data_IF_130956102904
#
_entry.id   IF_130956102904
#
_cell.length_a   1.000
_cell.length_b   1.000
_cell.length_c   1.000
_cell.angle_alpha   90.00
_cell.angle_beta   90.00
_cell.angle_gamma   90.00
#
_symmetry.space_group_name_H-M   'P 1'
#
loop_
_entity.id
_entity.type
_entity.pdbx_description
1 polymer ?
#
# COMPACT_ATOMS: atom_id res chain seq x y z
N UNK A 1 -14.33 17.73 -46.53
CA UNK A 1 -15.00 18.54 -44.69
C UNK A 1 -14.17 17.30 -44.24
N UNK A 2 -12.98 17.18 -43.19
CA UNK A 2 -12.78 16.61 -42.09
C UNK A 2 -13.54 16.33 -40.83
N UNK A 3 -14.09 14.93 -41.01
CA UNK A 3 -15.27 14.90 -39.64
C UNK A 3 -14.13 14.44 -38.89
N UNK A 4 -14.94 15.03 -37.54
CA UNK A 4 -13.87 14.91 -36.41
C UNK A 4 -14.25 13.46 -35.62
N UNK A 5 -13.36 12.37 -35.65
CA UNK A 5 -13.76 11.18 -35.11
C UNK A 5 -13.73 11.70 -33.72
N UNK A 6 -14.57 11.78 -32.29
CA UNK A 6 -14.74 11.73 -31.23
C UNK A 6 -13.53 10.91 -30.59
N UNK A 7 -12.59 11.34 -30.28
CA UNK A 7 -11.78 10.41 -29.58
C UNK A 7 -12.79 9.73 -28.17
N UNK A 8 -13.21 9.05 -27.67
CA UNK A 8 -13.83 8.62 -26.58
C UNK A 8 -12.82 7.97 -25.74
N UNK A 9 -11.93 8.96 -24.79
CA UNK A 9 -11.44 8.94 -23.97
C UNK A 9 -11.75 7.79 -22.67
N UNK A 10 -11.03 6.53 -22.78
CA UNK A 10 -10.67 5.22 -21.77
C UNK A 10 -9.90 5.65 -20.57
N UNK A 11 -10.91 5.94 -19.59
CA UNK A 11 -10.26 5.90 -18.23
C UNK A 11 -9.61 4.70 -17.89
N UNK A 12 -8.50 4.52 -17.72
CA UNK A 12 -7.69 3.48 -16.46
C UNK A 12 -7.34 3.70 -15.54
N UNK A 13 -8.63 2.44 -14.93
CA UNK A 13 -9.06 2.35 -13.91
C UNK A 13 -7.05 1.61 -13.17
N UNK A 14 -6.14 2.36 -12.62
CA UNK A 14 -5.32 2.10 -11.81
C UNK A 14 -6.08 1.33 -10.53
N UNK A 15 -6.14 0.07 -10.52
CA UNK A 15 -7.12 -0.19 -9.47
C UNK A 15 -5.82 -0.79 -8.23
N UNK A 16 -5.27 1.00 -7.47
CA UNK A 16 -5.32 1.00 -5.64
C UNK A 16 -6.79 1.04 -5.20
N UNK A 17 -6.96 -0.82 -5.08
CA UNK A 17 -7.94 -0.88 -4.26
C UNK A 17 -7.87 -0.12 -3.12
N UNK A 18 -8.56 1.10 -2.81
CA UNK A 18 -8.93 1.50 -1.89
C UNK A 18 -10.92 1.06 -1.77
N UNK A 19 -11.00 -0.12 -1.32
CA UNK A 19 -12.14 -0.39 -1.38
C UNK A 19 -12.73 0.47 -0.41
N UNK A 20 -13.97 1.10 -0.18
CA UNK A 20 -15.04 2.11 -0.05
C UNK A 20 -16.11 1.20 -0.19
N UNK A 21 -16.85 0.29 0.54
CA UNK A 21 -17.84 -0.54 0.17
C UNK A 21 -18.97 0.08 1.23
N UNK A 22 -20.17 -0.53 0.94
CA UNK A 22 -21.14 0.17 1.37
C UNK A 22 -22.30 -1.19 1.18
N UNK A 23 -22.11 -2.08 2.55
CA UNK A 23 -23.45 -3.07 3.11
C UNK A 23 -23.78 -2.67 3.98
N UNK A 24 -24.90 -3.76 4.39
CA UNK A 24 -25.74 -4.14 5.26
C UNK A 24 -25.63 -5.65 6.51
N UNK A 25 -25.38 -5.39 7.28
CA UNK A 25 -24.58 -6.16 8.44
C UNK A 25 -25.68 -7.04 9.15
N UNK A 26 -26.63 -8.06 8.78
CA UNK A 26 -27.24 -8.55 9.94
C UNK A 26 -26.34 -9.94 10.53
N UNK A 27 -25.41 -9.98 11.59
CA UNK A 27 -24.83 -10.70 11.88
C UNK A 27 -24.95 -10.79 13.49
N UNK A 28 -26.44 -10.84 13.77
CA UNK A 28 -26.49 -11.31 14.92
C UNK A 28 -27.42 -12.63 15.50
N UNK A 29 -26.23 -13.57 15.27
CA UNK A 29 -26.23 -15.44 15.56
C UNK A 29 -25.51 -15.19 16.64
N UNK A 30 -26.45 -15.66 18.12
CA UNK A 30 -25.70 -16.46 19.25
C UNK A 30 -24.46 -17.07 18.98
N UNK A 31 -23.15 -16.59 18.91
CA UNK A 31 -21.94 -17.12 18.33
C UNK A 31 -21.32 -16.62 16.88
N UNK A 32 -21.46 -15.59 16.65
CA UNK A 32 -20.76 -14.84 15.57
C UNK A 32 -19.86 -14.08 16.43
N UNK A 33 -18.55 -14.13 15.67
CA UNK A 33 -17.14 -13.26 16.21
C UNK A 33 -18.12 -11.71 15.93
N UNK A 34 -17.34 -10.49 16.81
CA UNK A 34 -17.85 -9.21 16.84
C UNK A 34 -17.64 -8.69 15.41
N UNK A 35 -17.70 -7.76 15.07
CA UNK A 35 -17.02 -6.95 14.29
C UNK A 35 -15.54 -6.50 14.26
N UNK A 36 -14.43 -7.29 13.90
CA UNK A 36 -13.05 -6.37 14.14
C UNK A 36 -12.83 -5.26 13.77
N UNK A 37 -13.10 -4.04 14.84
CA UNK A 37 -12.25 -3.18 15.01
C UNK A 37 -11.58 -2.77 14.02
N UNK A 38 -11.80 -1.08 13.75
CA UNK A 38 -10.11 -0.86 13.06
C UNK A 38 -8.81 -1.53 13.37
N UNK A 39 -7.89 -1.70 12.79
CA UNK A 39 -6.59 -2.05 13.70
C UNK A 39 -6.29 -1.40 14.66
N UNK A 40 -5.74 -1.51 15.41
CA UNK A 40 -4.89 -0.20 16.18
C UNK A 40 -3.60 0.55 15.97
N UNK A 41 -3.60 1.51 15.18
CA UNK A 41 -2.59 2.80 14.69
C UNK A 41 -1.28 1.52 15.65
N UNK A 42 0.16 1.69 14.56
CA UNK A 42 1.27 1.14 15.20
C UNK A 42 1.90 2.22 15.93
N UNK A 43 2.69 1.73 16.72
CA UNK A 43 2.98 2.64 18.09
C UNK A 43 4.53 2.53 17.85
N UNK A 44 4.85 3.80 17.88
CA UNK A 44 6.48 4.25 17.55
C UNK A 44 7.17 3.90 19.66
N UNK A 45 8.05 3.46 19.36
CA UNK A 45 9.07 2.98 20.58
C UNK A 45 9.17 4.27 21.48
N UNK A 46 9.18 4.37 22.79
CA UNK A 46 9.20 5.61 23.60
C UNK A 46 9.85 5.83 23.50
N UNK A 47 11.31 5.09 23.66
CA UNK A 47 12.70 5.07 24.05
C UNK A 47 13.88 5.17 22.97
N UNK A 48 13.34 5.25 21.58
CA UNK A 48 13.52 5.18 20.44
C UNK A 48 14.48 6.52 19.99
N UNK A 49 15.25 6.78 19.35
CA UNK A 49 15.75 8.24 18.99
C UNK A 49 15.67 8.35 17.34
N UNK A 50 14.68 9.05 17.20
CA UNK A 50 14.51 9.48 15.93
C UNK A 50 15.77 9.10 14.94
N UNK A 51 15.76 8.63 13.70
CA UNK A 51 16.64 9.11 12.49
C UNK A 51 16.41 9.89 11.70
N UNK A 52 16.75 10.73 10.78
CA UNK A 52 16.87 11.89 9.80
C UNK A 52 16.10 11.06 8.65
N UNK A 53 15.76 11.29 7.82
CA UNK A 53 15.67 10.45 6.72
C UNK A 53 16.43 10.51 5.71
N UNK A 54 17.20 11.95 5.60
CA UNK A 54 18.71 11.77 4.92
C UNK A 54 19.69 11.36 5.27
N UNK A 55 19.99 11.01 6.89
CA UNK A 55 20.82 9.80 7.18
C UNK A 55 20.62 8.77 6.67
N UNK A 56 19.21 8.18 6.63
CA UNK A 56 18.73 7.00 6.49
C UNK A 56 18.99 6.83 4.78
N UNK A 57 18.69 7.97 4.08
CA UNK A 57 19.51 7.93 2.57
C UNK A 57 20.19 7.59 2.45
N UNK A 58 21.65 8.84 3.05
CA UNK A 58 22.77 7.86 3.26
C UNK A 58 23.38 6.45 3.25
N UNK A 59 22.80 5.87 4.17
CA UNK A 59 23.19 4.28 4.43
C UNK A 59 22.20 3.47 3.11
N UNK A 60 21.30 3.92 2.96
CA UNK A 60 20.75 3.00 1.66
C UNK A 60 21.28 3.34 0.43
N UNK A 61 22.46 4.62 -0.07
CA UNK A 61 23.23 4.23 -0.84
C UNK A 61 24.83 4.02 -0.82
N UNK A 62 25.06 3.89 0.59
CA UNK A 62 25.94 3.16 0.90
C UNK A 62 25.66 1.50 1.24
N UNK A 63 24.74 0.88 1.45
CA UNK A 63 24.25 -0.21 1.47
C UNK A 63 24.07 -0.95 -0.30
N UNK A 64 23.29 0.32 -1.31
CA UNK A 64 23.37 0.07 -2.53
C UNK A 64 24.90 -0.53 -3.50
N UNK A 65 26.03 -0.06 -2.39
CA UNK A 65 27.23 -0.02 -3.76
C UNK A 65 27.09 -1.38 -4.74
N UNK A 66 27.08 -2.62 -3.66
CA UNK A 66 27.32 -4.00 -4.47
C UNK A 66 25.67 -3.90 -5.26
N UNK A 67 25.10 -3.12 -5.14
CA UNK A 67 23.74 -3.39 -6.95
C UNK A 67 22.25 -4.18 -6.17
N UNK A 68 22.67 -4.98 -4.96
CA UNK A 68 22.40 -6.37 -4.75
C UNK A 68 21.50 -5.81 -3.28
N UNK A 69 19.94 -6.34 -3.19
CA UNK A 69 19.31 -7.16 -4.75
C UNK A 69 18.68 -6.31 -5.54
N UNK A 70 18.97 -6.96 -7.07
CA UNK A 70 18.28 -6.73 -8.49
C UNK A 70 16.76 -5.80 -8.68
N UNK A 71 16.23 -4.82 -8.67
CA UNK A 71 15.07 -4.80 -9.30
C UNK A 71 14.26 -5.91 -9.90
N UNK A 72 13.03 -6.29 -9.69
CA UNK A 72 12.22 -7.35 -10.16
C UNK A 72 11.02 -6.46 -10.42
N UNK A 73 10.53 -6.93 -11.88
CA UNK A 73 8.73 -6.41 -11.86
C UNK A 73 7.66 -7.25 -11.21
N UNK A 74 6.79 -7.18 -10.68
CA UNK A 74 5.54 -7.87 -9.83
C UNK A 74 5.81 -7.18 -8.13
N UNK A 75 5.36 -7.62 -7.27
CA UNK A 75 4.74 -7.60 -5.91
C UNK A 75 4.39 -9.15 -5.30
N UNK A 76 4.85 -8.37 -3.59
CA UNK A 76 4.18 -9.11 -2.83
C UNK A 76 3.45 -8.16 -1.72
N UNK A 77 2.83 -8.30 -1.49
CA UNK A 77 1.88 -7.03 -0.61
C UNK A 77 1.17 -7.61 0.41
N UNK A 78 1.13 -8.14 1.91
CA UNK A 78 -0.11 -7.82 2.91
C UNK A 78 -0.54 -6.69 2.86
N UNK A 79 -1.75 -6.23 3.08
CA UNK A 79 -2.52 -5.23 3.14
C UNK A 79 -3.82 -5.94 4.61
N UNK A 80 -4.20 -4.26 5.11
CA UNK A 80 -5.24 -4.79 5.74
C UNK A 80 -5.98 -3.38 5.68
N UNK A 81 -6.98 -3.61 5.04
CA UNK A 81 -7.97 -2.64 4.30
C UNK A 81 -9.62 -2.29 5.65
N UNK A 82 -9.67 -1.07 5.96
CA UNK A 82 -11.22 -0.78 6.52
C UNK A 82 -12.42 -1.22 5.58
N UNK A 83 -13.15 -2.02 5.79
CA UNK A 83 -13.92 -1.83 4.90
C UNK A 83 -15.33 -0.83 5.39
N UNK A 84 -15.99 -0.05 5.02
CA UNK A 84 -16.35 1.00 5.09
C UNK A 84 -18.17 0.68 5.27
N UNK A 85 -19.11 0.96 5.80
CA UNK A 85 -20.21 0.94 5.03
C UNK A 85 -21.12 2.28 5.74
N UNK A 86 -21.91 2.73 5.27
CA UNK A 86 -23.21 4.02 6.36
C UNK A 86 -23.67 3.31 7.40
N UNK A 87 -24.52 2.00 6.81
CA UNK A 87 -25.22 0.94 7.73
C UNK A 87 -24.62 0.26 8.49
N UNK A 88 -23.56 -0.22 8.74
CA UNK A 88 -22.47 -1.11 9.60
C UNK A 88 -21.07 -0.70 9.93
N UNK A 89 -20.84 -1.21 10.88
CA UNK A 89 -19.59 -1.38 11.53
C UNK A 89 -18.52 -1.47 10.81
N UNK A 90 -17.29 -0.61 10.98
CA UNK A 90 -16.07 -0.71 9.86
C UNK A 90 -15.65 -2.30 10.31
N UNK A 91 -15.09 -2.84 9.27
CA UNK A 91 -14.42 -3.96 9.45
C UNK A 91 -12.95 -4.03 8.76
N UNK A 92 -12.46 -4.92 9.44
CA UNK A 92 -10.64 -4.90 8.73
C UNK A 92 -10.66 -6.21 7.63
N UNK A 93 -10.46 -5.55 6.72
CA UNK A 93 -9.98 -6.74 5.57
C UNK A 93 -8.41 -7.55 5.06
N UNK A 94 -8.00 -8.50 5.70
CA UNK A 94 -6.75 -8.81 5.13
C UNK A 94 -6.50 -9.66 4.47
N UNK A 95 -5.48 -8.97 3.31
CA UNK A 95 -5.28 -9.58 2.22
C UNK A 95 -4.04 -9.68 1.92
N UNK A 96 -2.87 -10.95 1.25
CA UNK A 96 -2.16 -11.21 0.50
C UNK A 96 -2.53 -10.57 -1.21
N UNK A 97 -1.84 -10.02 -1.77
CA UNK A 97 -1.33 -10.35 -3.20
C UNK A 97 -0.29 -10.28 -3.40
N UNK A 98 -0.05 -10.97 -4.42
CA UNK A 98 0.94 -11.89 -5.05
C UNK A 98 1.26 -11.02 -6.84
N UNK A 99 1.68 -10.95 -7.23
CA UNK A 99 1.99 -10.29 -8.68
C UNK A 99 3.70 -11.17 -9.21
N UNK A 100 3.21 -12.06 -10.31
CA UNK A 100 4.59 -12.92 -10.68
C UNK A 100 4.39 -12.14 -12.33
N UNK A 101 5.47 -11.56 -12.30
CA UNK A 101 5.69 -11.35 -14.32
C UNK A 101 6.72 -12.23 -14.77
N UNK A 102 6.39 -12.73 -15.67
CA UNK A 102 6.79 -13.66 -17.14
C UNK A 102 8.07 -12.56 -17.49
N UNK A 103 8.70 -13.30 -18.71
CA UNK A 103 10.00 -12.64 -19.21
C UNK A 103 9.33 -11.89 -20.66
N UNK A 104 7.89 -12.45 -20.96
CA UNK A 104 7.29 -12.27 -22.59
C UNK A 104 6.13 -11.09 -21.64
N UNK A 105 6.13 -10.47 -20.74
CA UNK A 105 5.49 -10.05 -20.19
C UNK A 105 3.93 -10.00 -19.97
N UNK A 106 3.72 -11.13 -19.88
CA UNK A 106 2.52 -11.79 -19.17
C UNK A 106 2.62 -11.72 -17.55
N UNK A 107 1.47 -11.67 -17.00
CA UNK A 107 1.94 -12.00 -15.70
C UNK A 107 0.83 -12.96 -14.53
N UNK A 108 0.88 -13.57 -13.40
CA UNK A 108 0.00 -13.65 -12.36
C UNK A 108 -0.37 -13.09 -11.64
N UNK A 109 -1.51 -12.96 -10.91
CA UNK A 109 -1.92 -12.05 -10.05
C UNK A 109 -2.88 -13.12 -9.37
N UNK A 110 -2.26 -13.18 -8.20
CA UNK A 110 -2.96 -14.24 -7.06
C UNK A 110 -3.38 -12.90 -5.47
N UNK A 111 -4.71 -13.09 -5.42
CA UNK A 111 -5.20 -12.71 -4.00
C UNK A 111 -5.87 -13.33 -3.15
N UNK A 112 -5.75 -13.41 -1.75
CA UNK A 112 -5.70 -14.66 -0.82
C UNK A 112 -5.99 -13.55 0.37
N UNK A 113 -7.59 -13.85 1.15
CA UNK A 113 -8.07 -13.45 2.43
C UNK A 113 -7.12 -14.43 3.09
N UNK A 114 -5.99 -13.09 4.19
CA UNK A 114 -5.20 -14.13 5.04
C UNK A 114 -4.83 -13.13 5.79
N UNK A 115 -4.57 -13.18 7.21
CA UNK A 115 -3.92 -12.57 8.64
C UNK A 115 -2.96 -12.95 8.84
N UNK A 116 -0.98 -13.02 8.84
CA UNK A 116 -0.36 -13.67 9.20
C UNK A 116 -0.13 -13.27 10.92
N UNK A 117 -1.00 -12.20 11.13
CA UNK A 117 -0.85 -11.86 12.74
C UNK A 117 -1.61 -12.93 13.39
N UNK A 118 -2.72 -14.11 12.70
CA UNK A 118 -3.37 -14.85 13.57
C UNK A 118 -3.37 -16.19 12.10
N UNK A 119 -2.34 -16.86 12.36
CA UNK A 119 -2.49 -17.88 11.47
C UNK A 119 -3.52 -18.97 11.75
N UNK A 120 -3.87 -19.15 10.51
CA UNK A 120 -4.78 -20.60 11.06
C UNK A 120 -6.28 -20.60 11.49
N UNK A 121 -6.63 -19.17 11.29
CA UNK A 121 -7.95 -18.14 12.30
C UNK A 121 -8.48 -17.79 10.61
N UNK A 122 -10.25 -18.45 10.90
CA UNK A 122 -10.93 -17.43 9.74
C UNK A 122 -10.93 -16.27 9.63
N UNK A 123 -10.82 -15.63 8.18
CA UNK A 123 -10.40 -13.93 8.19
C UNK A 123 -11.79 -13.39 7.64
N UNK A 124 -11.98 -12.21 7.61
CA UNK A 124 -13.04 -11.78 6.88
C UNK A 124 -12.76 -11.24 5.20
N UNK A 125 -13.64 -12.05 4.22
CA UNK A 125 -12.88 -11.47 2.87
C UNK A 125 -14.27 -10.25 2.31
N UNK A 126 -13.93 -10.20 1.64
CA UNK A 126 -15.06 -9.15 0.50
C UNK A 126 -15.83 -10.77 -0.07
N UNK A 127 -17.19 -10.74 -0.03
CA UNK A 127 -17.79 -11.52 -1.64
C UNK A 127 -17.38 -11.34 -2.53
N UNK A 128 -17.80 -12.33 -3.69
CA UNK A 128 -17.68 -11.71 -5.10
C UNK A 128 -19.11 -10.89 -5.38
N UNK A 129 -18.77 -10.26 -6.38
CA UNK A 129 -20.37 -9.20 -6.99
C UNK A 129 -21.08 -10.49 -6.99
N UNK A 130 -21.66 -10.31 -6.37
CA UNK A 130 -23.58 -11.42 -6.35
C UNK A 130 -23.11 -12.57 -5.19
N UNK A 131 -22.45 -12.81 -4.34
CA UNK A 131 -22.36 -13.72 -3.65
C UNK A 131 -22.76 -13.18 -2.14
N UNK A 132 -23.22 -11.85 -2.19
CA UNK A 132 -23.35 -11.19 -0.46
C UNK A 132 -22.08 -10.41 -0.28
N UNK A 133 -22.74 -9.68 0.74
CA UNK A 133 -21.65 -8.59 1.77
C UNK A 133 -20.38 -9.58 2.44
N UNK A 134 -19.52 -8.78 3.21
CA UNK A 134 -18.27 -9.20 3.77
C UNK A 134 -18.76 -10.70 4.94
N UNK A 135 -17.99 -11.60 4.69
CA UNK A 135 -18.33 -13.09 5.38
C UNK A 135 -17.12 -14.23 6.29
N UNK A 136 -16.68 -15.15 6.62
CA UNK A 136 -15.64 -15.48 7.21
C UNK A 136 -16.13 -16.70 6.33
N UNK A 137 -14.05 -16.31 5.78
CA UNK A 137 -13.39 -17.44 5.08
C UNK A 137 -12.12 -18.36 5.69
N UNK A 138 -12.03 -19.21 5.58
CA UNK A 138 -10.90 -19.96 6.34
C UNK A 138 -9.50 -18.99 5.92
N UNK A 139 -8.77 -19.23 6.52
CA UNK A 139 -7.29 -18.51 6.05
C UNK A 139 -6.89 -19.25 4.73
N UNK A 140 -5.97 -18.37 4.14
CA UNK A 140 -5.73 -18.72 3.05
C UNK A 140 -6.50 -18.98 1.65
N UNK A 141 -8.00 -18.90 1.92
CA UNK A 141 -8.66 -18.72 1.06
C UNK A 141 -8.68 -17.80 -0.64
N UNK A 142 -8.66 -17.98 -1.58
CA UNK A 142 -8.73 -17.52 -2.52
C UNK A 142 -9.92 -16.67 -3.34
N UNK A 143 -9.32 -15.08 -3.10
CA UNK A 143 -10.06 -14.31 -3.59
C UNK A 143 -10.52 -14.30 -4.76
N UNK A 144 -9.27 -14.16 -5.74
CA UNK A 144 -8.82 -13.98 -6.86
C UNK A 144 -7.23 -14.64 -7.56
N UNK A 145 -7.78 -15.29 -8.99
CA UNK A 145 -6.72 -15.70 -9.34
C UNK A 145 -6.60 -15.31 -10.66
N UNK A 146 -6.07 -14.51 -11.32
CA UNK A 146 -6.00 -14.04 -12.90
C UNK A 146 -4.20 -14.46 -13.22
N UNK A 147 -4.35 -14.76 -14.63
CA UNK A 147 -3.22 -15.00 -15.54
C UNK A 147 -3.59 -13.81 -16.72
N UNK A 148 -2.75 -13.04 -17.03
CA UNK A 148 -2.47 -12.08 -17.65
C UNK A 148 -1.81 -11.88 -19.13
N UNK A 149 -2.45 -12.30 -20.07
CA UNK A 149 -1.49 -12.10 -21.47
C UNK A 149 -0.50 -11.11 -22.16
N UNK A 150 0.41 -11.25 -22.51
CA UNK A 150 1.57 -10.24 -23.34
C UNK A 150 0.54 -9.10 -23.79
N UNK A 151 1.07 -8.07 -24.08
CA UNK A 151 0.22 -6.84 -24.10
C UNK A 151 -1.44 -6.11 -23.33
N UNK A 152 -2.02 -7.35 -22.20
CA UNK A 152 -2.37 -6.56 -21.83
C UNK A 152 -2.61 -5.69 -20.51
N UNK A 153 -1.71 -4.83 -20.66
CA UNK A 153 -1.06 -4.30 -19.56
C UNK A 153 -1.33 -2.51 -19.94
N UNK A 154 -2.44 -1.89 -20.10
CA UNK A 154 -2.00 -0.09 -19.76
C UNK A 154 -1.78 0.23 -18.58
N UNK A 155 -1.02 0.15 -17.55
CA UNK A 155 -1.19 0.67 -16.37
C UNK A 155 0.57 1.10 -16.56
N UNK A 156 0.81 2.39 -16.41
CA UNK A 156 1.71 2.84 -16.56
C UNK A 156 1.99 3.52 -15.11
N UNK A 157 3.64 3.53 -14.84
CA UNK A 157 5.09 3.05 -15.87
C UNK A 157 5.13 1.75 -16.09
N UNK A 158 4.99 1.13 -17.16
CA UNK A 158 5.93 -0.39 -17.58
C UNK A 158 7.53 -0.50 -17.59
N UNK A 159 8.05 1.54 -17.87
CA UNK A 159 9.04 1.69 -17.68
C UNK A 159 9.54 1.35 -16.48
N UNK A 160 11.27 0.65 -16.04
CA UNK A 160 11.92 0.25 -14.78
C UNK A 160 11.90 1.55 -14.41
N UNK A 161 12.17 1.54 -12.86
CA UNK A 161 12.15 3.09 -12.21
C UNK A 161 13.43 3.62 -11.97
N UNK A 162 13.83 4.97 -12.77
CA UNK A 162 14.73 5.20 -12.35
C UNK A 162 15.79 5.37 -10.85
N UNK A 163 17.23 5.66 -10.99
CA UNK A 163 18.19 4.64 -9.71
C UNK A 163 18.65 6.54 -9.33
N UNK A 164 17.78 7.70 -9.86
CA UNK A 164 18.44 8.85 -8.97
C UNK A 164 17.05 9.52 -9.43
N UNK A 165 16.81 10.69 -7.86
CA UNK A 165 15.94 10.47 -7.15
C UNK A 165 14.90 11.79 -7.53
N UNK A 166 16.09 12.89 -8.17
CA UNK A 166 15.39 13.76 -9.12
C UNK A 166 14.81 13.20 -10.20
N UNK A 167 14.97 12.18 -11.29
CA UNK A 167 14.53 11.22 -12.09
C UNK A 167 13.07 10.51 -11.81
N UNK A 168 13.54 9.85 -10.71
CA UNK A 168 12.33 8.77 -9.68
C UNK A 168 11.38 9.83 -9.53
N UNK A 169 11.46 11.13 -9.13
CA UNK A 169 10.50 12.32 -8.75
C UNK A 169 9.25 12.81 -10.17
N UNK A 170 10.46 12.86 -11.49
CA UNK A 170 9.78 13.06 -12.22
C UNK A 170 9.03 11.79 -12.58
N UNK A 171 9.35 10.66 -12.60
CA UNK A 171 8.61 9.22 -13.12
C UNK A 171 7.46 8.97 -12.37
N UNK A 172 7.50 9.44 -11.14
CA UNK A 172 6.32 9.19 -10.27
C UNK A 172 5.47 10.21 -10.44
N UNK A 173 5.67 11.23 -11.20
CA UNK A 173 4.81 12.63 -11.09
C UNK A 173 3.64 12.00 -12.32
N UNK A 174 4.60 11.54 -13.77
CA UNK A 174 3.97 11.16 -14.36
C UNK A 174 3.36 9.68 -14.37
N UNK A 175 3.48 8.35 -14.04
CA UNK A 175 2.63 8.14 -13.46
C UNK A 175 1.38 8.39 -12.60
N UNK A 176 1.55 9.04 -12.09
CA UNK A 176 0.11 9.75 -11.09
C UNK A 176 -0.51 11.09 -11.67
N UNK A 177 -0.19 11.04 -13.28
CA UNK A 177 -0.55 11.93 -14.15
C UNK A 177 -0.56 13.67 -13.47
N UNK A 178 0.33 14.17 -12.94
CA UNK A 178 0.57 14.96 -11.76
C UNK A 178 0.78 16.23 -12.77
N UNK A 179 0.00 17.58 -12.84
CA UNK A 179 0.63 18.35 -13.65
C UNK A 179 1.48 19.53 -12.39
N UNK A 180 1.76 19.11 -11.45
CA UNK A 180 2.67 20.24 -10.46
C UNK A 180 3.37 19.32 -9.65
N UNK A 181 4.20 20.13 -9.41
CA UNK A 181 5.49 18.89 -8.07
C UNK A 181 4.42 18.38 -7.35
N UNK A 182 4.96 16.60 -6.90
CA UNK A 182 3.92 15.92 -5.87
C UNK A 182 3.53 16.80 -4.33
N UNK A 183 2.81 16.68 -4.19
CA UNK A 183 2.72 17.21 -2.32
C UNK A 183 3.46 16.33 -2.12
N UNK A 184 3.88 15.96 -0.89
CA UNK A 184 3.84 14.75 0.36
C UNK A 184 3.24 13.44 0.60
N UNK A 185 1.93 14.23 0.40
CA UNK A 185 0.90 12.95 0.64
C UNK A 185 0.71 12.19 -0.64
N UNK A 186 0.61 13.12 -2.08
CA UNK A 186 0.98 12.14 -3.26
C UNK A 186 2.10 11.61 -3.51
N UNK A 187 3.18 11.91 -2.54
CA UNK A 187 4.44 11.53 -3.21
C UNK A 187 4.25 10.08 -2.11
N UNK A 188 3.79 9.99 -0.82
CA UNK A 188 3.39 8.74 -0.45
C UNK A 188 2.40 7.93 -1.08
N UNK A 189 1.07 8.17 -2.00
CA UNK A 189 0.53 7.38 -2.66
C UNK A 189 1.18 7.20 -3.92
N UNK A 190 1.80 7.88 -4.59
CA UNK A 190 2.58 6.95 -5.95
C UNK A 190 4.06 5.86 -5.06
N UNK A 191 4.21 6.46 -4.20
CA UNK A 191 5.15 5.16 -3.78
C UNK A 191 4.68 3.67 -3.36
N UNK A 192 3.32 3.81 -2.78
CA UNK A 192 2.53 2.97 -2.88
C UNK A 192 2.21 2.00 -4.18
N UNK A 193 1.81 2.84 -5.12
CA UNK A 193 1.52 2.33 -6.53
C UNK A 193 2.92 1.79 -7.53
N UNK A 194 4.14 3.03 -6.79
CA UNK A 194 5.52 1.84 -7.34
C UNK A 194 5.95 0.87 -6.67
N UNK A 195 5.70 0.46 -5.10
CA UNK A 195 5.94 -0.70 -4.62
C UNK A 195 4.61 -1.91 -4.89
N UNK A 196 3.51 -1.71 -5.35
CA UNK A 196 2.69 -2.55 -5.65
C UNK A 196 2.73 -2.87 -7.32
N UNK A 197 3.89 -2.33 -8.04
CA UNK A 197 3.91 -2.70 -9.30
C UNK A 197 5.73 -3.13 -9.66
N UNK A 198 6.79 -2.96 -8.42
CA UNK A 198 7.99 -2.88 -8.81
C UNK A 198 8.36 -3.98 -7.46
N UNK A 199 8.84 -4.30 -6.95
CA UNK A 199 10.04 -5.15 -5.90
C UNK A 199 12.01 -4.35 -6.24
N UNK A 200 11.71 -3.56 -5.39
CA UNK A 200 12.61 -2.36 -5.62
C UNK A 200 13.83 -2.95 -5.47
N UNK A 201 15.08 -2.77 -6.09
CA UNK A 201 16.67 -3.53 -6.07
C UNK A 201 16.93 -2.43 -4.68
N UNK A 202 18.37 -2.64 -4.17
CA UNK A 202 18.94 -1.51 -3.58
C UNK A 202 18.74 -0.03 -3.89
N UNK A 203 19.48 0.07 -5.37
CA UNK A 203 19.42 1.46 -6.19
C UNK A 203 18.50 2.20 -6.10
N UNK A 204 17.43 1.37 -6.57
CA UNK A 204 16.12 1.98 -6.38
C UNK A 204 15.73 2.40 -5.21
N UNK A 205 15.72 1.26 -4.02
CA UNK A 205 15.54 1.84 -2.69
C UNK A 205 16.26 3.50 -2.16
N UNK A 206 17.22 3.52 -2.55
CA UNK A 206 18.41 4.49 -2.53
C UNK A 206 17.84 5.60 -3.03
N UNK A 207 17.53 5.51 -4.00
CA UNK A 207 16.88 6.57 -4.97
C UNK A 207 15.23 7.15 -3.72
N UNK A 208 14.63 5.98 -3.78
CA UNK A 208 13.47 6.49 -3.25
C UNK A 208 14.01 7.07 -2.23
N UNK A 209 14.61 6.71 -1.51
CA UNK A 209 14.95 7.25 0.40
C UNK A 209 15.26 8.47 0.29
N UNK A 210 16.40 9.06 -0.56
CA UNK A 210 16.60 10.38 -1.14
C UNK A 210 15.89 10.90 -1.49
N UNK A 211 14.76 10.47 -2.44
CA UNK A 211 13.28 11.55 -3.17
C UNK A 211 12.83 11.92 -2.00
N UNK A 212 12.13 10.88 -0.70
CA UNK A 212 11.67 11.28 0.22
C UNK A 212 12.16 12.33 1.31
N UNK A 213 13.66 12.03 1.64
CA UNK A 213 14.34 12.79 2.56
C UNK A 213 14.08 14.37 2.35
N UNK A 214 13.93 14.68 0.65
CA UNK A 214 13.70 15.83 0.46
C UNK A 214 11.96 16.17 0.20
N UNK A 215 11.24 15.79 1.20
CA UNK A 215 10.13 15.35 1.27
C UNK A 215 9.50 16.29 2.31
N UNK A 216 8.79 17.80 1.82
CA UNK A 216 7.82 18.55 3.05
C UNK A 216 7.19 17.71 3.97
N UNK A 217 7.77 18.24 5.06
CA UNK A 217 6.56 17.52 6.18
C UNK A 217 6.72 16.13 6.72
N UNK A 218 7.41 15.29 6.40
CA UNK A 218 7.50 14.10 6.32
C UNK A 218 8.69 13.96 7.61
N UNK A 219 8.10 14.01 8.97
CA UNK A 219 8.74 14.02 10.18
C UNK A 219 9.28 12.66 10.52
N UNK A 220 10.60 12.46 10.72
CA UNK A 220 10.94 11.31 11.86
C UNK A 220 10.56 10.69 12.99
N UNK A 221 9.82 10.08 13.19
CA UNK A 221 9.04 9.43 14.57
C UNK A 221 9.78 8.53 15.52
N UNK A 222 10.56 7.77 14.91
CA UNK A 222 11.60 6.64 15.94
C UNK A 222 11.15 5.17 15.27
N UNK A 223 11.75 4.70 16.03
CA UNK A 223 11.57 2.85 15.98
C UNK A 223 10.34 2.46 15.72
N UNK A 224 9.57 1.63 15.09
CA UNK A 224 8.61 0.55 15.12
C UNK A 224 8.71 -0.57 14.84
N UNK A 225 8.06 -1.39 15.37
CA UNK A 225 7.38 -3.04 14.84
C UNK A 225 6.35 -3.47 13.86
N UNK A 226 7.03 -2.87 12.67
CA UNK A 226 5.75 -3.50 11.50
C UNK A 226 4.45 -4.54 11.90
N UNK A 227 3.50 -4.72 10.46
CA UNK A 227 2.19 -6.11 10.97
C UNK A 227 2.77 -7.05 11.00
N UNK A 228 3.89 -7.12 10.07
CA UNK A 228 4.55 -8.16 9.84
C UNK A 228 6.01 -8.57 10.57
N UNK A 229 5.94 -8.07 12.01
CA UNK A 229 7.01 -8.24 12.83
C UNK A 229 8.60 -7.78 12.61
N UNK A 230 8.67 -6.84 11.48
CA UNK A 230 9.67 -6.48 10.90
C UNK A 230 10.30 -4.69 11.88
N UNK A 231 11.55 -4.95 11.87
CA UNK A 231 12.00 -3.71 12.74
C UNK A 231 11.71 -2.36 11.54
N UNK A 232 11.65 -1.29 11.81
CA UNK A 232 11.77 -0.39 11.08
C UNK A 232 12.05 0.72 11.56
N UNK A 233 12.19 2.18 10.80
CA UNK A 233 12.09 3.53 11.46
C UNK A 233 11.48 3.78 10.38
N UNK A 234 10.32 4.58 11.53
CA UNK A 234 9.05 5.51 11.50
C UNK A 234 8.90 6.44 10.58
N UNK A 235 8.66 7.28 9.85
CA UNK A 235 8.56 8.88 9.06
C UNK A 235 7.04 8.96 9.36
N UNK A 236 6.47 10.24 9.73
CA UNK A 236 5.20 10.68 10.16
C UNK A 236 4.67 12.11 9.04
N UNK A 237 3.77 11.92 8.11
CA UNK A 237 3.04 12.87 7.60
C UNK A 237 1.60 13.24 8.35
N UNK A 238 1.05 14.42 8.68
CA UNK A 238 0.18 14.71 8.82
C UNK A 238 -0.31 15.66 7.61
N UNK A 239 -1.53 15.48 6.99
CA UNK A 239 -2.30 16.03 6.18
C UNK A 239 -3.27 15.52 5.27
N UNK A 240 -3.52 15.91 4.33
CA UNK A 240 -5.31 15.73 3.66
C UNK A 240 -6.25 14.61 4.55
N UNK A 241 -6.82 15.00 5.95
CA UNK A 241 -7.39 14.54 6.56
C UNK A 241 -6.81 12.77 7.71
N UNK A 242 -5.76 12.79 7.01
CA UNK A 242 -4.61 11.53 7.30
C UNK A 242 -3.23 11.79 8.09
N UNK A 243 -3.73 11.06 8.97
CA UNK A 243 -1.86 10.86 9.62
C UNK A 243 -1.37 9.46 8.56
N UNK A 244 -0.23 9.48 7.97
CA UNK A 244 0.50 9.32 7.24
C UNK A 244 2.02 8.06 7.53
N UNK A 245 2.12 6.72 8.20
CA UNK A 245 3.18 6.30 8.63
C UNK A 245 3.50 5.84 7.53
N UNK A 246 5.06 6.34 6.83
CA UNK A 246 5.81 5.12 6.39
C UNK A 246 6.79 4.78 7.38
N UNK A 247 7.07 3.19 7.12
CA UNK A 247 7.93 2.48 7.53
C UNK A 247 9.12 1.96 6.50
N UNK A 248 10.55 1.95 7.16
CA UNK A 248 11.26 2.21 6.36
C UNK A 248 12.73 0.99 7.43
N UNK A 249 13.44 -0.20 6.06
CA UNK A 249 14.19 -0.38 6.55
C UNK A 249 15.73 0.56 7.20
N UNK A 250 16.23 0.15 8.43
CA UNK A 250 17.16 1.16 8.93
C UNK A 250 18.37 1.23 8.12
N UNK A 251 18.57 -0.01 7.66
CA UNK A 251 20.16 -0.27 6.69
C UNK A 251 19.70 -0.11 5.18
N UNK A 252 18.82 -0.90 4.68
CA UNK A 252 18.65 -0.41 3.32
C UNK A 252 18.39 0.44 2.69
N UNK A 253 16.77 0.77 3.88
CA UNK A 253 16.45 2.12 3.26
C UNK A 253 15.11 1.83 2.17
N UNK A 254 15.06 0.36 2.16
CA UNK A 254 14.18 -0.15 1.62
C UNK A 254 12.46 0.11 2.22
N UNK A 255 11.64 0.65 1.77
CA UNK A 255 10.12 0.71 2.41
C UNK A 255 9.30 -0.37 2.86
N UNK A 256 9.27 -0.80 4.01
CA UNK A 256 8.41 -1.91 4.59
C UNK A 256 6.94 -1.72 4.70
N UNK A 257 6.42 -0.69 5.34
CA UNK A 257 5.26 -0.20 4.96
C UNK A 257 4.89 0.50 5.05
N UNK A 258 3.63 1.26 4.76
CA UNK A 258 2.67 2.37 4.84
C UNK A 258 1.11 2.41 5.79
N UNK A 259 1.21 3.03 6.68
CA UNK A 259 0.08 3.07 7.42
C UNK A 259 -0.76 4.39 7.39
N UNK A 260 -2.17 4.08 6.96
CA UNK A 260 -3.11 5.33 7.15
C UNK A 260 -3.93 5.95 8.41
N UNK A 261 -3.94 6.77 9.21
CA UNK A 261 -4.63 6.74 9.97
C UNK A 261 -5.75 7.77 10.05
N UNK A 262 -7.38 7.63 9.97
CA UNK A 262 -7.72 8.94 10.61
C UNK A 262 -7.62 9.77 11.94
N UNK A 263 -7.88 10.89 11.11
CA UNK A 263 -7.04 11.96 12.65
C UNK A 263 -8.74 12.67 13.05
N UNK A 264 -9.76 12.39 12.41
CA UNK A 264 -11.08 13.26 12.55
C UNK A 264 -12.27 11.35 12.82
N UNK A 265 -12.73 11.86 13.31
CA UNK A 265 -14.15 11.48 13.45
C UNK A 265 -15.20 11.23 12.07
N UNK A 266 -15.76 10.22 11.52
CA UNK A 266 -15.95 10.13 10.32
C UNK A 266 -17.68 9.24 10.71
N UNK A 267 -18.28 9.67 11.74
CA UNK A 267 -19.74 9.03 11.72
C UNK A 267 -20.55 8.14 11.06
N UNK A 268 -20.24 8.63 9.59
CA UNK A 268 -21.24 8.17 8.58
C UNK A 268 -20.77 6.88 8.23
N UNK A 269 -19.39 6.57 8.79
CA UNK A 269 -18.66 5.36 7.81
C UNK A 269 -18.27 4.48 9.89
N UNK A 270 -18.93 4.97 10.70
CA UNK A 270 -18.48 4.52 12.09
C UNK A 270 -16.73 4.64 12.64
N UNK A 271 -16.08 5.31 11.81
CA UNK A 271 -14.74 5.44 11.53
C UNK A 271 -14.41 6.70 12.90
N UNK A 272 -13.62 6.35 14.20
CA UNK A 272 -12.91 7.02 14.85
C UNK A 272 -11.41 7.79 14.70
N UNK A 273 -11.48 8.93 15.44
CA UNK A 273 -9.99 9.51 15.45
C UNK A 273 -9.22 8.51 15.57
N UNK A 274 -8.24 7.95 14.97
CA UNK A 274 -7.23 7.27 15.15
C UNK A 274 -7.96 5.80 14.98
N UNK A 275 -8.41 5.40 14.39
CA UNK A 275 -8.52 4.39 13.21
C UNK A 275 -7.59 4.61 12.16
N UNK A 276 -7.67 2.83 11.79
CA UNK A 276 -6.41 2.63 10.42
C UNK A 276 -7.48 2.55 9.65
N UNK A 277 -6.85 3.13 8.42
CA UNK A 277 -7.92 3.18 7.24
C UNK A 277 -7.05 1.80 6.71
N UNK A 278 -5.61 2.01 6.58
CA UNK A 278 -5.38 1.06 5.39
C UNK A 278 -3.86 0.84 6.23
N UNK A 279 -3.33 0.10 5.80
CA UNK A 279 -1.88 -0.61 5.62
C UNK A 279 -1.34 -1.83 4.68
N UNK A 280 -0.43 -0.82 3.84
CA UNK A 280 0.26 -2.20 3.22
C UNK A 280 1.60 -2.44 3.61
N UNK A 281 2.22 -3.32 3.61
CA UNK A 281 3.55 -4.25 3.68
C UNK A 281 4.14 -5.11 2.89
N UNK A 282 4.87 -4.20 2.02
CA UNK A 282 5.81 -5.17 0.83
C UNK A 282 6.71 -5.78 1.33
N UNK A 283 6.66 -7.40 0.94
CA UNK A 283 7.51 -8.59 1.39
C UNK A 283 8.90 -8.35 0.31
N UNK A 284 9.58 -9.28 0.43
CA UNK A 284 10.99 -8.79 -0.43
C UNK A 284 12.07 -10.46 -1.01
#
# INVERSE_FOLDING_TARGET
>A
VRARRHRTGWALVAAAVVAVSAGALLLAGPGSAPAVAAPRPLVVRADSTPVPLERLAERAERDAADGSPRLRKGTHVQSWSLGMSEDEPPITLPVERVVRWNADDSHTELVVATDPRRPGRPVLSEGDEGDGGPHLVEDGHVVSERTFPPSWSDAPPQSPPPRDATRLRAYLSEAQHLDAPPTTGELLDATAVLLDTWTLGARENAALARLLADADGLRSAGRVTDRLGRHGQAYVYDGGGYRRMLVMDPGSGAVLGLESTAVADEPAYGVEAGDVIDYSAWVR
#
